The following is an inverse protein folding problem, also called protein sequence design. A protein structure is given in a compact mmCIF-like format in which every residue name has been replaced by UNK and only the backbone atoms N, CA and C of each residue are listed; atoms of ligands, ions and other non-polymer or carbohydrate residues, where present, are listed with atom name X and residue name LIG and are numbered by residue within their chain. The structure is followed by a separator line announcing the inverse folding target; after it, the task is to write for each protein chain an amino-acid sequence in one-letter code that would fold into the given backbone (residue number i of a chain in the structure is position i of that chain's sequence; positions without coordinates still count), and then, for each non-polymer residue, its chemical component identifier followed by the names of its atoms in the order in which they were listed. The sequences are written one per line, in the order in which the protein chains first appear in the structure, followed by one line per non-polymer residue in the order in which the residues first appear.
data_IF_023549104372
#
_entry.id   IF_023549104372
#
_cell.length_a   1.000
_cell.length_b   1.000
_cell.length_c   1.000
_cell.angle_alpha   90.00
_cell.angle_beta   90.00
_cell.angle_gamma   90.00
#
_symmetry.space_group_name_H-M   'P 1'
#
loop_
_entity.id
_entity.type
_entity.pdbx_description
1 polymer ?
#
# COMPACT_ATOMS: atom_id res chain seq x y z
N UNK A 1 4.08 -0.78 24.88
CA UNK A 1 4.79 -1.68 23.75
C UNK A 1 4.96 -0.83 22.68
N UNK A 2 5.91 -0.69 22.24
CA UNK A 2 6.00 0.57 20.68
C UNK A 2 5.60 -0.41 19.40
N UNK A 3 4.69 0.26 19.06
CA UNK A 3 3.83 -0.93 17.48
C UNK A 3 5.46 0.04 16.51
N UNK A 4 5.21 -1.39 15.82
CA UNK A 4 6.19 -1.09 14.76
C UNK A 4 5.62 -0.15 13.55
N UNK A 5 6.01 1.02 12.87
CA UNK A 5 5.22 1.53 11.68
C UNK A 5 6.43 1.96 10.55
N UNK A 6 6.06 0.94 9.59
CA UNK A 6 6.84 1.32 8.47
C UNK A 6 6.32 2.68 7.80
N UNK A 7 7.19 3.14 6.51
CA UNK A 7 6.96 4.09 5.59
C UNK A 7 6.13 2.95 4.24
N UNK A 8 4.96 3.20 4.05
CA UNK A 8 4.24 2.43 2.92
C UNK A 8 5.24 2.82 1.15
N UNK A 9 6.29 3.20 1.18
CA UNK A 9 7.19 3.17 0.09
C UNK A 9 8.80 3.63 0.59
N UNK A 10 9.69 2.75 0.02
CA UNK A 10 11.02 3.30 0.05
C UNK A 10 11.75 4.46 0.17
N UNK A 11 12.68 4.64 0.63
CA UNK A 11 13.36 6.29 0.50
C UNK A 11 12.87 6.65 -0.99
N UNK A 12 13.38 7.99 -1.22
CA UNK A 12 13.32 9.25 -1.95
C UNK A 12 11.77 8.99 -2.62
N UNK A 13 10.91 8.59 -2.03
CA UNK A 13 9.33 9.08 -2.06
C UNK A 13 9.30 10.34 -1.98
N UNK A 14 8.31 11.01 -2.70
CA UNK A 14 7.77 12.81 -2.66
C UNK A 14 6.21 12.24 -1.91
N UNK A 15 5.98 13.34 -1.20
CA UNK A 15 4.46 13.67 -0.97
C UNK A 15 4.29 14.35 -2.24
N UNK A 16 3.24 14.12 -3.51
CA UNK A 16 2.49 14.35 -4.50
C UNK A 16 1.29 14.89 -4.69
N UNK A 17 0.93 15.17 -3.70
CA UNK A 17 -0.55 15.64 -2.91
C UNK A 17 -0.85 15.48 -1.59
N UNK A 18 -1.13 16.00 -0.30
CA UNK A 18 -1.19 16.40 1.20
C UNK A 18 -2.68 15.78 1.23
N UNK A 19 -2.98 15.14 2.62
CA UNK A 19 -4.36 15.30 3.18
C UNK A 19 -4.64 16.60 3.53
N UNK A 20 -5.94 17.09 3.04
CA UNK A 20 -6.48 18.20 3.18
C UNK A 20 -7.55 18.66 2.18
N UNK A 21 -7.90 20.08 2.51
CA UNK A 21 -8.95 20.69 1.32
C UNK A 21 -8.22 20.72 -0.06
N UNK A 22 -9.01 21.12 -0.80
CA UNK A 22 -8.30 20.90 -2.40
C UNK A 22 -9.42 21.59 -3.40
N UNK A 23 -8.83 21.92 -4.52
CA UNK A 23 -9.57 23.13 -5.12
C UNK A 23 -11.16 22.40 -6.06
N UNK A 24 -11.30 21.21 -5.60
CA UNK A 24 -12.03 20.14 -6.05
C UNK A 24 -12.77 19.09 -5.13
N UNK A 25 -12.17 19.47 -3.69
CA UNK A 25 -13.09 18.58 -2.50
C UNK A 25 -12.05 18.29 -1.28
N UNK A 26 -12.18 17.37 -0.45
CA UNK A 26 -11.27 16.80 0.13
C UNK A 26 -9.87 15.61 0.34
N UNK A 27 -9.03 15.81 -0.28
CA UNK A 27 -8.29 14.91 -0.17
C UNK A 27 -8.07 13.78 1.25
N UNK A 28 -8.50 12.54 1.36
CA UNK A 28 -8.55 11.97 2.69
C UNK A 28 -7.78 10.89 2.87
N UNK A 29 -6.44 11.12 2.45
CA UNK A 29 -5.38 10.72 2.12
C UNK A 29 -4.07 11.06 2.04
N UNK A 30 -3.11 10.89 1.70
CA UNK A 30 -1.61 10.92 0.69
C UNK A 30 -1.51 10.53 -0.01
N UNK A 31 -1.08 11.14 -1.37
CA UNK A 31 -0.23 10.54 -2.69
C UNK A 31 1.01 10.61 -2.48
N UNK A 32 1.82 9.06 -2.21
CA UNK A 32 3.32 9.07 -2.47
C UNK A 32 3.84 8.73 -3.81
N UNK A 33 4.81 9.54 -4.92
CA UNK A 33 4.89 9.18 -6.06
C UNK A 33 6.80 9.80 -5.88
N UNK A 34 7.19 9.46 -6.81
CA UNK A 34 8.44 9.87 -7.44
C UNK A 34 8.57 11.06 -8.56
N UNK A 35 9.71 11.57 -8.73
CA UNK A 35 9.86 12.27 -9.34
C UNK A 35 9.68 11.69 -11.01
N UNK A 36 9.00 11.84 -11.74
CA UNK A 36 8.49 11.24 -13.37
C UNK A 36 7.58 10.06 -12.76
N UNK A 37 7.12 9.80 -11.79
CA UNK A 37 6.05 8.73 -11.77
C UNK A 37 6.61 7.49 -10.75
N UNK A 38 5.92 6.61 -10.29
CA UNK A 38 5.95 5.55 -8.92
C UNK A 38 5.93 4.13 -9.43
N UNK A 39 5.36 4.28 -11.19
CA UNK A 39 5.06 2.77 -11.01
C UNK A 39 5.71 1.48 -11.11
N UNK A 40 5.77 0.57 -10.87
CA UNK A 40 6.04 -0.69 -10.61
C UNK A 40 6.77 -0.61 -8.93
N UNK A 41 7.30 0.56 -8.30
CA UNK A 41 7.68 0.94 -7.10
C UNK A 41 6.84 -0.24 -6.59
N UNK A 42 7.82 -0.74 -5.28
CA UNK A 42 7.39 -1.77 -4.10
C UNK A 42 6.52 -0.93 -2.76
N UNK A 43 5.18 -1.80 -2.47
CA UNK A 43 4.60 -1.18 -1.34
C UNK A 43 4.39 -1.80 -0.34
N UNK A 44 4.28 -1.59 1.04
CA UNK A 44 5.17 -2.18 2.15
C UNK A 44 3.76 -1.65 3.40
N UNK A 45 3.26 -2.66 3.63
CA UNK A 45 1.89 -2.37 5.06
C UNK A 45 3.20 -1.85 5.62
N UNK A 46 2.14 -0.62 6.15
CA UNK A 46 2.68 0.38 7.39
C UNK A 46 2.77 0.02 8.78
N UNK A 47 1.70 -0.90 9.36
CA UNK A 47 1.28 -1.67 10.63
C UNK A 47 0.96 -3.25 9.98
N UNK A 48 1.42 -4.23 11.24
CA UNK A 48 0.74 -5.58 10.82
C UNK A 48 -0.84 -6.07 11.04
N UNK A 49 -1.55 -6.67 10.45
CA UNK A 49 -3.00 -6.76 10.33
C UNK A 49 -3.38 -7.65 9.29
N UNK A 50 -4.94 -7.69 9.45
CA UNK A 50 -5.37 -8.59 8.28
C UNK A 50 -5.82 -7.84 7.36
N UNK A 51 -6.08 -8.30 5.98
CA UNK A 51 -6.05 -7.84 4.91
C UNK A 51 -7.98 -7.98 4.34
N UNK A 52 -8.81 -7.39 4.67
CA UNK A 52 -9.72 -7.21 4.96
C UNK A 52 -10.81 -6.73 3.56
N UNK A 53 -10.41 -5.66 3.32
CA UNK A 53 -10.26 -5.81 1.67
C UNK A 53 -9.59 -5.53 0.27
N UNK A 54 -9.72 -6.30 -0.88
CA UNK A 54 -8.53 -6.21 -2.11
C UNK A 54 -9.42 -5.99 -3.27
N UNK A 55 -8.94 -5.49 -4.29
CA UNK A 55 -9.01 -5.63 -5.47
C UNK A 55 -9.66 -4.57 -6.10
N UNK A 56 -10.45 -4.48 -7.66
CA UNK A 56 -11.12 -2.82 -8.42
C UNK A 56 -11.93 -2.60 -6.99
N UNK A 57 -11.52 -1.20 -7.03
CA UNK A 57 -12.40 -0.25 -5.94
C UNK A 57 -12.75 1.04 -6.75
N UNK A 58 -13.99 1.79 -6.53
CA UNK A 58 -14.37 3.12 -7.25
C UNK A 58 -13.30 4.04 -6.71
N UNK A 59 -12.51 5.15 -7.65
CA UNK A 59 -11.80 5.79 -7.08
C UNK A 59 -10.18 5.31 -7.14
N UNK A 60 -10.04 4.05 -6.93
CA UNK A 60 -9.08 3.40 -6.42
C UNK A 60 -8.30 2.70 -8.15
N UNK A 61 -9.01 2.86 -8.92
CA UNK A 61 -8.66 1.66 -10.27
C UNK A 61 -9.23 0.34 -10.27
N UNK A 62 -8.51 -1.05 -11.08
CA UNK A 62 -9.30 -2.04 -11.17
C UNK A 62 -8.46 -2.49 -12.90
N UNK A 63 -8.96 -3.51 -12.90
CA UNK A 63 -9.69 -4.46 -11.92
C UNK A 63 -8.83 -5.51 -11.46
N UNK A 64 -9.12 -6.64 -10.91
CA UNK A 64 -8.31 -7.20 -9.59
C UNK A 64 -7.30 -8.18 -10.64
N UNK A 65 -5.80 -8.02 -10.34
CA UNK A 65 -5.33 -8.02 -8.99
C UNK A 65 -5.00 -6.34 -8.26
N UNK A 66 -5.26 -5.51 -9.40
CA UNK A 66 -5.25 -3.77 -9.38
C UNK A 66 -6.64 -3.06 -8.81
N UNK A 67 -5.87 -1.76 -8.17
CA UNK A 67 -6.89 -1.46 -7.40
C UNK A 67 -6.99 -0.69 -5.96
N UNK A 68 -7.32 -1.25 -4.97
CA UNK A 68 -6.82 -1.30 -3.48
C UNK A 68 -6.79 -2.63 -2.45
N UNK A 69 -6.02 -2.05 -1.76
CA UNK A 69 -5.53 -3.03 -0.78
C UNK A 69 -6.11 -2.44 0.73
N UNK A 70 -6.54 -3.11 1.86
CA UNK A 70 -7.12 -2.41 3.13
C UNK A 70 -6.69 -3.30 4.23
N UNK A 71 -6.17 -3.03 4.94
CA UNK A 71 -5.87 -4.13 6.28
C UNK A 71 -6.17 -3.24 7.31
N UNK A 72 -6.97 -4.32 8.29
CA UNK A 72 -7.24 -3.91 9.39
C UNK A 72 -6.34 -4.43 10.68
N UNK A 73 -5.88 -3.96 11.85
CA UNK A 73 -4.78 -3.90 12.32
C UNK A 73 -5.54 -4.05 13.91
N UNK A 74 -5.48 -4.93 14.41
CA UNK A 74 -5.54 -5.37 15.54
C UNK A 74 -5.09 -4.53 16.84
N UNK A 75 -5.77 -4.44 18.01
CA UNK A 75 -4.84 -3.64 18.89
C UNK A 75 -3.29 -3.97 19.64
N UNK A 76 -3.03 -4.89 19.14
CA UNK A 76 -1.40 -5.74 19.64
C UNK A 76 -0.85 -4.92 17.96
N UNK A 77 -1.23 -4.64 17.16
CA UNK A 77 -0.17 -3.84 16.02
C UNK A 77 -0.24 -2.58 16.45
N UNK A 78 -1.47 -1.79 17.22
CA UNK A 78 -1.45 -0.35 17.38
C UNK A 78 -2.87 -0.37 16.82
N UNK A 79 -3.78 -0.71 16.20
CA UNK A 79 -5.24 -0.57 15.89
C UNK A 79 -5.16 0.22 14.54
N UNK A 80 -6.49 0.28 14.49
CA UNK A 80 -7.09 1.06 13.02
C UNK A 80 -6.79 0.28 11.99
N UNK A 81 -7.40 0.98 10.79
CA UNK A 81 -6.89 0.57 9.37
C UNK A 81 -5.92 1.38 8.33
N UNK A 82 -5.11 0.49 7.58
CA UNK A 82 -4.30 1.72 6.41
C UNK A 82 -4.87 1.14 5.27
N UNK A 83 -5.28 1.96 4.20
CA UNK A 83 -5.61 1.99 2.82
C UNK A 83 -4.84 2.15 1.62
N UNK A 84 -4.55 1.19 0.79
CA UNK A 84 -3.29 1.42 -0.19
C UNK A 84 -3.71 1.35 -1.53
N UNK A 85 -4.38 2.25 -2.24
CA UNK A 85 -4.70 2.71 -3.45
C UNK A 85 -3.70 2.65 -4.55
N UNK A 86 -4.52 2.39 -5.90
CA UNK A 86 -3.61 2.50 -7.18
C UNK A 86 -2.39 1.43 -6.76
N UNK A 87 -2.51 0.33 -6.84
CA UNK A 87 -1.31 -0.95 -6.34
C UNK A 87 -1.87 -2.00 -7.75
N UNK A 88 -1.39 -2.79 -7.48
CA UNK A 88 -1.30 -4.15 -7.97
C UNK A 88 -1.02 -5.25 -6.75
N UNK A 89 -1.74 -5.39 -6.27
CA UNK A 89 -1.49 -6.84 -5.37
C UNK A 89 -0.42 -7.42 -5.42
N UNK A 90 -0.17 -7.90 -4.08
CA UNK A 90 0.58 -8.95 -4.11
C UNK A 90 0.50 -10.59 -2.99
N UNK A 91 -0.16 -10.02 -1.97
CA UNK A 91 -0.98 -10.59 -1.15
C UNK A 91 -2.65 -10.79 -1.28
N UNK A 92 -3.35 -12.17 -1.01
CA UNK A 92 -4.18 -12.49 -0.97
C UNK A 92 -5.45 -11.59 0.22
N UNK A 93 -6.74 -11.18 0.11
CA UNK A 93 -7.51 -11.38 0.76
C UNK A 93 -7.84 -12.12 2.13
N UNK A 94 -7.89 -11.39 3.59
CA UNK A 94 -8.08 -13.04 4.56
C UNK A 94 -6.39 -13.02 4.98
N UNK A 95 -5.26 -12.75 4.10
CA UNK A 95 -4.37 -12.44 4.93
C UNK A 95 -3.42 -11.98 6.03
N UNK A 96 -2.86 -12.21 7.31
CA UNK A 96 -1.83 -11.34 8.04
C UNK A 96 -0.99 -10.97 7.02
N UNK A 97 -0.47 -9.83 7.29
CA UNK A 97 0.98 -9.23 7.21
C UNK A 97 1.16 -8.57 8.52
N UNK A 98 2.69 -8.67 8.39
CA UNK A 98 3.39 -7.86 8.93
C UNK A 98 3.96 -6.52 9.29
N UNK A 99 4.08 -5.69 9.54
CA UNK A 99 4.16 -4.13 9.43
C UNK A 99 5.72 -4.30 8.43
N UNK A 100 6.53 -3.95 7.71
CA UNK A 100 7.02 -3.47 6.48
C UNK A 100 6.71 -4.57 5.58
N UNK A 101 6.37 -5.53 5.17
CA UNK A 101 6.36 -6.51 4.72
C UNK A 101 5.63 -6.10 3.38
N UNK A 102 5.74 -6.55 2.07
CA UNK A 102 5.67 -6.07 0.50
C UNK A 102 4.50 -6.51 0.50
N UNK A 103 3.01 -5.85 -0.20
CA UNK A 103 2.25 -6.18 0.16
C UNK A 103 1.64 -5.81 -1.46
N UNK A 104 2.50 -5.47 -2.20
CA UNK A 104 1.91 -5.14 -3.55
C UNK A 104 3.40 -4.03 -4.35
N UNK A 105 3.00 -3.17 -5.24
CA UNK A 105 2.94 -2.23 -6.17
C UNK A 105 2.27 -1.48 -6.44
N UNK A 106 2.83 -0.04 -6.70
CA UNK A 106 1.90 0.82 -7.40
C UNK A 106 1.79 0.38 -8.88
N UNK A 107 0.52 0.12 -9.17
CA UNK A 107 0.05 0.41 -10.35
C UNK A 107 0.97 1.11 -12.17
N UNK A 108 1.49 1.01 -12.20
CA UNK A 108 2.06 1.54 -13.72
C UNK A 108 1.27 2.52 -14.57
N UNK A 109 0.06 1.71 -15.01
CA UNK A 109 -1.53 2.47 -15.53
C UNK A 109 -1.91 3.42 -15.40
N UNK A 110 -1.36 4.99 -16.03
CA UNK A 110 -2.23 6.11 -15.34
C UNK A 110 -3.62 6.47 -15.42
N UNK A 111 -4.43 5.45 -16.22
CA UNK A 111 -5.94 4.74 -16.28
C UNK A 111 -6.27 4.56 -15.10
N UNK A 112 -5.56 3.68 -14.17
CA UNK A 112 -6.32 3.59 -13.00
C UNK A 112 -6.29 4.84 -11.25
N UNK A 113 -5.63 5.40 -11.80
CA UNK A 113 -4.71 6.49 -10.62
C UNK A 113 -5.76 8.07 -11.60
N UNK A 114 -6.45 8.00 -12.18
CA UNK A 114 -7.16 8.89 -12.87
C UNK A 114 -6.33 10.09 -13.49
N UNK A 115 -5.32 8.98 -14.61
CA UNK A 115 -5.09 10.08 -15.76
C UNK A 115 -3.05 10.66 -15.41
N UNK A 116 -2.86 10.32 -14.09
CA UNK A 116 -1.39 11.39 -13.28
C UNK A 116 -0.69 10.65 -13.69
N UNK A 117 0.61 10.82 -13.36
CA UNK A 117 2.01 10.04 -13.38
C UNK A 117 1.52 8.80 -12.01
N UNK A 118 1.82 7.65 -11.82
CA UNK A 118 1.50 7.03 -11.15
C UNK A 118 2.35 7.29 -9.81
N UNK A 119 1.16 6.96 -8.78
CA UNK A 119 1.68 7.24 -7.36
C UNK A 119 1.06 6.28 -6.52
N UNK A 120 0.78 6.27 -4.99
CA UNK A 120 0.52 5.38 -4.30
C UNK A 120 -0.50 6.07 -3.68
N UNK A 121 -1.87 5.77 -3.40
CA UNK A 121 -2.66 6.44 -2.49
C UNK A 121 -2.65 5.56 -1.26
N UNK A 122 -2.76 6.80 -0.09
CA UNK A 122 -2.40 6.02 1.26
C UNK A 122 -3.45 6.94 2.31
N UNK A 123 -4.28 5.92 3.07
CA UNK A 123 -5.04 6.76 3.86
C UNK A 123 -4.97 5.73 5.19
N UNK A 124 -5.05 6.65 6.36
CA UNK A 124 -5.46 6.12 7.54
C UNK A 124 -6.85 6.67 8.39
N UNK A 125 -7.36 5.46 9.16
CA UNK A 125 -8.42 5.41 9.83
C UNK A 125 -8.28 5.01 11.37
N UNK A 126 -9.10 5.54 12.34
CA UNK A 126 -8.90 5.47 13.62
C UNK A 126 -9.27 4.18 13.99
N UNK A 127 -10.32 3.61 13.43
CA UNK A 127 -10.85 1.99 13.61
C UNK A 127 -10.97 1.58 11.89
N UNK A 128 -11.73 1.15 12.17
CA UNK A 128 -11.93 -0.08 10.86
C UNK A 128 -12.32 1.24 9.79
N UNK A 129 -11.82 0.83 8.48
CA UNK A 129 -12.38 1.46 6.99
C UNK A 129 -14.35 1.79 7.41
N UNK A 130 -14.66 3.09 6.63
CA UNK A 130 -15.41 3.85 6.65
C UNK A 130 -15.07 4.59 5.47
N UNK A 131 -16.81 4.93 4.64
CA UNK A 131 -17.10 6.00 3.29
C UNK A 131 -16.69 7.34 4.23
N UNK A 132 -16.35 8.07 3.50
CA UNK A 132 -15.59 9.71 4.04
C UNK A 132 -16.09 9.89 5.05
N UNK A 133 -15.59 10.57 6.14
CA UNK A 133 -15.90 11.18 6.85
C UNK A 133 -14.99 11.34 8.53
N UNK A 134 -14.88 11.80 9.31
CA UNK A 134 -14.20 12.40 10.71
C UNK A 134 -13.30 10.96 11.05
N UNK A 135 -13.62 9.92 10.56
CA UNK A 135 -12.98 8.71 11.35
C UNK A 135 -11.34 8.82 10.46
N UNK A 136 -10.99 10.03 9.65
CA UNK A 136 -9.66 9.33 8.59
C UNK A 136 -8.90 10.64 9.63
N UNK A 137 -7.49 9.59 9.78
CA UNK A 137 -6.21 10.75 10.65
C UNK A 137 -5.06 11.11 9.54
N UNK A 138 -4.46 11.91 9.37
CA UNK A 138 -3.23 12.69 8.58
C UNK A 138 -2.27 11.87 8.48
N UNK A 139 -2.54 10.78 7.31
CA UNK A 139 -1.17 10.05 7.30
C UNK A 139 0.12 10.10 7.81
N UNK A 140 0.50 11.61 7.43
CA UNK A 140 1.83 11.63 7.51
C UNK A 140 2.63 11.98 9.12
N UNK A 141 1.41 12.63 10.05
CA UNK A 141 1.15 12.42 11.49
C UNK A 141 1.26 10.97 11.89
N UNK A 142 0.84 10.23 11.43
CA UNK A 142 0.65 8.67 11.94
C UNK A 142 2.08 8.00 10.92
N UNK A 143 2.66 8.54 10.15
CA UNK A 143 4.24 7.89 9.98
C UNK A 143 5.15 8.52 10.47
N UNK A 144 4.99 9.41 11.52
CA UNK A 144 6.21 10.07 12.48
C UNK A 144 6.79 9.14 12.58
N UNK A 145 8.13 8.71 12.64
CA UNK A 145 9.12 7.98 13.83
C UNK A 145 8.95 6.90 12.80
N UNK A 146 7.99 6.50 12.02
CA UNK A 146 8.09 5.28 11.18
C UNK A 146 9.38 4.93 10.56
N UNK A 147 9.66 3.85 10.32
CA UNK A 147 10.98 2.68 9.71
C UNK A 147 11.01 2.69 8.31
N UNK A 148 12.37 3.09 7.31
CA UNK A 148 12.04 2.68 6.32
C UNK A 148 12.07 1.09 6.06
N UNK A 149 11.64 0.79 5.03
CA UNK A 149 10.84 -0.93 4.53
C UNK A 149 12.58 -1.05 4.26
N UNK A 150 13.01 -2.15 4.37
CA UNK A 150 13.85 -2.93 3.86
C UNK A 150 14.10 -3.11 2.45
N UNK A 151 14.30 -2.14 0.99
CA UNK A 151 14.65 -2.99 -0.05
C UNK A 151 14.77 -3.94 -0.09
N UNK A 152 14.39 -4.71 -0.82
CA UNK A 152 14.53 -6.46 -1.08
C UNK A 152 15.89 -6.36 -1.59
N UNK A 153 16.47 -7.28 -0.78
CA UNK A 153 18.41 -7.72 -1.35
C UNK A 153 18.21 -8.10 -2.87
N UNK A 154 19.29 -7.62 -3.72
CA UNK A 154 19.30 -8.14 -4.81
C UNK A 154 19.14 -9.99 -4.98
N UNK A 155 19.18 -11.35 -3.43
CA UNK A 155 19.50 -12.08 -3.93
C UNK A 155 17.87 -12.53 -3.60
N UNK A 156 16.78 -11.87 -3.11
CA UNK A 156 15.14 -12.45 -2.78
C UNK A 156 14.32 -12.33 -4.01
N UNK A 157 14.86 -11.23 -4.86
CA UNK A 157 14.30 -11.41 -6.39
C UNK A 157 14.63 -12.69 -7.17
N UNK A 158 16.18 -13.01 -7.12
CA UNK A 158 16.28 -13.79 -7.93
C UNK A 158 15.38 -15.33 -6.93
N UNK A 159 15.22 -15.59 -6.67
CA UNK A 159 14.69 -16.70 -5.80
C UNK A 159 13.21 -17.15 -6.06
N UNK A 160 12.78 -16.05 -7.00
CA UNK A 160 11.05 -16.25 -7.28
C UNK A 160 11.41 -16.69 -8.71
N UNK A 161 12.24 -16.59 -9.58
CA UNK A 161 12.05 -17.01 -10.56
C UNK A 161 12.51 -18.38 -11.23
N UNK A 162 13.18 -19.15 -10.06
CA UNK A 162 13.73 -20.40 -10.07
C UNK A 162 12.80 -21.56 -9.52
N UNK A 163 11.75 -21.23 -9.40
CA UNK A 163 10.98 -22.41 -9.06
C UNK A 163 10.00 -23.01 -9.66
N UNK A 164 9.71 -22.77 -10.99
CA UNK A 164 9.43 -23.22 -12.57
C UNK A 164 9.70 -24.34 -13.04
N UNK A 165 11.69 -25.16 -12.91
CA UNK A 165 12.05 -25.37 -14.13
C UNK A 165 12.43 -26.82 -13.86
N UNK A 166 11.96 -27.19 -12.11
CA UNK A 166 12.69 -29.15 -11.73
C UNK A 166 11.52 -29.46 -11.72
N UNK A 167 11.01 -30.07 -12.67
CA UNK A 167 10.04 -31.55 -12.83
C UNK A 167 10.68 -32.34 -13.70
N UNK A 168 11.44 -33.24 -13.36
CA UNK A 168 11.32 -34.31 -14.52
C UNK A 168 10.30 -35.40 -15.53
N UNK A 169 10.38 -35.43 -16.13
CA UNK A 169 9.24 -35.67 -17.04
C UNK A 169 9.00 -37.70 -16.21
N UNK A 170 7.69 -37.77 -15.91
CA UNK A 170 7.22 -39.38 -14.93
C UNK A 170 7.87 -40.60 -16.63
N UNK A 171 8.21 -41.12 -16.70
CA UNK A 171 8.58 -42.26 -17.17
C UNK A 171 6.54 -43.30 -17.27
#
# INVERSE_FOLDING_TARGET
MAYSRYWPMAVGRVVTSGFGPRGGGFHWGVDFGRVGGAGNEPVYASQGGTVVYSGAASGFGGPDPAGWLVVDHPAEDGGGTTVYGHIIREVPHGSRVEAGQRIGRVNPDPATNGGVAPHLHFEWHRYSWAPPGPNRLDPLVMLEGAAEPRMPSIAEDRGRFTRSCDRPPRA
#
